data_IF_713056888951
#
_entry.id   IF_713056888951
#
_cell.length_a   1.000
_cell.length_b   1.000
_cell.length_c   1.000
_cell.angle_alpha   90.00
_cell.angle_beta   90.00
_cell.angle_gamma   90.00
#
_symmetry.space_group_name_H-M   'P 1'
#
loop_
_entity.id
_entity.type
_entity.pdbx_description
1 polymer ?
#
# COMPACT_ATOMS: atom_id res chain seq x y z
N UNK A 1 -72.94 -10.55 3.27
CA UNK A 1 -72.32 -10.82 4.07
C UNK A 1 -71.25 -10.98 3.62
N UNK A 2 -70.06 -10.33 4.01
CA UNK A 2 -68.89 -10.14 3.56
C UNK A 2 -68.01 -11.93 4.35
N UNK A 3 -67.99 -12.14 3.35
CA UNK A 3 -67.76 -14.02 3.81
C UNK A 3 -66.04 -13.69 4.72
N UNK A 4 -66.25 -14.58 6.21
CA UNK A 4 -65.00 -14.51 6.65
C UNK A 4 -64.16 -14.86 6.08
N UNK A 5 -64.44 -16.05 5.64
CA UNK A 5 -63.26 -16.45 4.44
C UNK A 5 -62.79 -15.55 3.56
N UNK A 6 -63.16 -14.72 3.28
CA UNK A 6 -62.70 -13.60 2.22
C UNK A 6 -62.12 -12.70 2.89
N UNK A 7 -62.31 -11.89 3.89
CA UNK A 7 -61.58 -11.21 5.07
C UNK A 7 -60.05 -11.78 5.47
N UNK A 8 -60.35 -12.89 6.37
CA UNK A 8 -58.89 -14.00 6.43
C UNK A 8 -57.59 -13.98 5.06
N UNK A 9 -58.56 -14.73 3.96
CA UNK A 9 -57.59 -14.64 3.01
C UNK A 9 -57.08 -13.39 2.60
N UNK A 10 -57.64 -12.30 2.72
CA UNK A 10 -57.13 -10.81 2.30
C UNK A 10 -56.37 -10.56 3.69
N UNK A 11 -56.57 -10.83 4.51
CA UNK A 11 -55.63 -10.25 5.75
C UNK A 11 -54.03 -11.34 5.93
N UNK A 12 -54.00 -12.12 5.20
CA UNK A 12 -53.34 -13.42 5.01
C UNK A 12 -52.14 -12.55 3.89
N UNK A 13 -52.46 -12.17 2.95
CA UNK A 13 -52.27 -11.71 2.00
C UNK A 13 -51.11 -10.30 2.20
N UNK A 14 -52.19 -9.30 2.70
CA UNK A 14 -51.36 -8.32 3.39
C UNK A 14 -50.70 -8.57 4.36
N UNK A 15 -50.42 -9.49 5.23
CA UNK A 15 -49.47 -9.99 5.98
C UNK A 15 -48.03 -9.87 5.04
N UNK A 16 -48.30 -11.28 4.31
CA UNK A 16 -46.96 -11.60 3.76
C UNK A 16 -46.70 -10.57 2.56
N UNK A 17 -47.73 -9.54 2.09
CA UNK A 17 -46.99 -8.95 1.28
C UNK A 17 -46.01 -7.76 2.16
N UNK A 18 -46.69 -7.44 3.39
CA UNK A 18 -45.98 -6.36 4.34
C UNK A 18 -44.43 -7.06 5.31
N UNK A 19 -45.01 -8.38 5.01
CA UNK A 19 -43.31 -8.90 5.73
C UNK A 19 -42.15 -8.87 3.84
N UNK A 20 -42.47 -9.34 2.86
CA UNK A 20 -41.68 -9.08 1.95
C UNK A 20 -40.99 -7.84 1.49
N UNK A 21 -41.93 -7.12 1.36
CA UNK A 21 -42.09 -5.22 1.54
C UNK A 21 -40.67 -4.55 2.75
N UNK A 22 -40.94 -5.58 4.03
CA UNK A 22 -39.98 -5.21 5.27
C UNK A 22 -38.64 -5.57 5.05
N UNK A 23 -38.66 -6.81 4.68
CA UNK A 23 -37.24 -7.78 4.30
C UNK A 23 -36.90 -6.83 3.01
N UNK A 24 -37.43 -6.56 2.24
CA UNK A 24 -36.75 -6.17 0.88
C UNK A 24 -36.45 -4.40 1.34
N UNK A 25 -36.48 -3.71 1.84
CA UNK A 25 -36.51 -2.49 2.38
C UNK A 25 -34.94 -2.29 3.00
N UNK A 26 -35.17 -3.55 4.15
CA UNK A 26 -34.39 -4.00 5.11
C UNK A 26 -32.94 -4.18 3.93
N UNK A 27 -32.24 -4.92 3.48
CA UNK A 27 -31.93 -5.66 2.52
C UNK A 27 -31.26 -4.41 1.43
N UNK A 28 -32.10 -3.55 0.90
CA UNK A 28 -31.81 -2.42 -0.19
C UNK A 28 -31.16 -1.69 0.94
N UNK A 29 -31.63 -0.88 1.89
CA UNK A 29 -30.79 -0.40 3.06
C UNK A 29 -29.59 -0.44 3.14
N UNK A 30 -29.75 -1.80 3.83
CA UNK A 30 -28.29 -2.24 4.15
C UNK A 30 -27.28 -2.03 2.67
N UNK A 31 -27.46 -2.43 1.89
CA UNK A 31 -26.62 -2.54 0.63
C UNK A 31 -26.42 -1.38 0.14
N UNK A 32 -27.09 -0.04 0.17
CA UNK A 32 -27.08 1.11 -0.18
C UNK A 32 -25.98 1.72 1.26
N UNK A 33 -25.84 1.30 2.38
CA UNK A 33 -25.14 1.86 2.93
C UNK A 33 -24.05 0.86 3.56
N UNK A 34 -24.05 -0.16 2.41
CA UNK A 34 -22.44 -0.67 2.49
C UNK A 34 -21.46 -0.33 1.26
N UNK A 35 -22.37 0.39 0.59
CA UNK A 35 -21.50 1.39 -1.07
C UNK A 35 -21.23 2.19 -0.13
N UNK A 36 -21.84 2.78 0.52
CA UNK A 36 -21.33 4.50 1.07
C UNK A 36 -20.10 3.64 2.08
N UNK A 37 -20.21 3.07 2.78
CA UNK A 37 -19.14 2.91 3.50
C UNK A 37 -17.90 2.08 2.64
N UNK A 38 -18.08 1.50 1.64
CA UNK A 38 -17.02 0.91 0.65
C UNK A 38 -16.51 2.01 0.19
N UNK A 39 -17.16 3.53 -0.07
CA UNK A 39 -16.66 4.27 -1.12
C UNK A 39 -15.92 5.34 0.11
N UNK A 40 -16.43 5.59 0.74
CA UNK A 40 -15.89 6.28 1.67
C UNK A 40 -14.58 5.82 2.45
N UNK A 41 -14.23 4.36 2.69
CA UNK A 41 -13.16 3.61 2.90
C UNK A 41 -12.42 3.57 1.49
N UNK A 42 -12.62 3.62 0.40
CA UNK A 42 -11.70 3.58 -1.09
C UNK A 42 -11.22 5.31 -0.75
N UNK A 43 -11.99 6.51 -0.62
CA UNK A 43 -11.89 7.65 -0.59
C UNK A 43 -10.76 7.93 0.11
N UNK A 44 -10.55 7.30 1.54
CA UNK A 44 -9.40 7.37 2.42
C UNK A 44 -8.68 6.89 2.38
N UNK A 45 -8.41 5.80 1.38
CA UNK A 45 -7.44 4.64 1.09
C UNK A 45 -6.78 5.80 0.26
N UNK A 46 -7.25 6.11 -0.98
CA UNK A 46 -6.85 7.07 -1.93
C UNK A 46 -5.91 7.90 -1.28
N UNK A 47 -6.85 9.30 -0.44
CA UNK A 47 -6.34 10.56 -0.11
C UNK A 47 -5.18 10.16 0.94
N UNK A 48 -5.12 8.92 1.51
CA UNK A 48 -3.98 8.56 2.40
C UNK A 48 -2.16 8.43 1.21
N UNK A 49 -2.44 7.26 0.35
CA UNK A 49 -1.71 7.17 -1.01
C UNK A 49 -1.19 8.58 -1.56
N UNK A 50 -2.24 9.69 -1.79
CA UNK A 50 -1.61 10.84 -2.30
C UNK A 50 -1.00 11.60 -1.17
N UNK A 51 -1.41 11.73 0.15
CA UNK A 51 -0.50 12.37 0.64
C UNK A 51 1.13 11.93 0.74
N UNK A 52 0.90 10.55 1.13
CA UNK A 52 2.07 10.07 1.18
C UNK A 52 2.83 9.75 -0.27
N UNK A 53 2.57 10.39 -1.13
CA UNK A 53 3.30 10.52 -2.12
C UNK A 53 3.74 11.99 -2.70
N UNK A 54 2.93 12.71 -2.42
CA UNK A 54 3.21 13.91 -2.05
C UNK A 54 4.29 14.94 -0.99
N UNK A 55 4.10 13.81 -0.32
CA UNK A 55 5.14 14.63 1.25
C UNK A 55 6.64 13.44 1.06
N UNK A 56 6.61 12.54 -0.26
CA UNK A 56 7.69 11.53 -0.70
C UNK A 56 8.07 10.96 0.27
N UNK A 57 6.93 10.63 1.41
CA UNK A 57 7.35 8.96 2.06
C UNK A 57 7.40 7.70 1.52
N UNK A 58 6.02 7.73 0.58
CA UNK A 58 6.17 6.35 -0.75
C UNK A 58 7.63 6.29 -0.76
N UNK A 59 8.17 7.49 -1.61
CA UNK A 59 9.41 7.27 -2.24
C UNK A 59 10.40 7.00 -1.42
N UNK A 60 10.80 7.53 -0.23
CA UNK A 60 11.97 7.28 0.64
C UNK A 60 11.62 5.49 1.42
N UNK A 61 10.12 5.11 1.36
CA UNK A 61 9.59 4.04 1.82
C UNK A 61 10.40 2.75 1.02
N UNK A 62 9.54 3.08 -0.21
CA UNK A 62 10.83 2.10 -1.41
C UNK A 62 11.86 2.27 -1.62
N UNK A 63 12.46 3.25 -1.46
CA UNK A 63 14.45 3.26 -1.46
C UNK A 63 14.71 2.80 -0.46
N UNK A 64 14.73 2.97 0.79
CA UNK A 64 14.65 2.35 2.39
C UNK A 64 14.43 0.27 1.76
N UNK A 65 13.11 0.24 1.28
CA UNK A 65 13.38 -1.34 1.56
C UNK A 65 14.10 -2.17 -0.04
N UNK A 66 14.71 -1.34 -0.91
CA UNK A 66 15.46 -1.84 -1.60
C UNK A 66 16.83 -1.62 -1.21
N UNK A 67 17.17 -0.89 -0.27
CA UNK A 67 18.37 -1.14 0.37
C UNK A 67 18.03 -1.86 2.08
N UNK A 68 17.24 -2.97 1.30
CA UNK A 68 16.87 -3.73 3.07
C UNK A 68 17.20 -3.38 4.05
N UNK A 69 16.28 -1.87 4.19
CA UNK A 69 16.14 -1.57 5.38
C UNK A 69 14.69 -0.89 5.48
N UNK A 70 14.22 -2.70 5.72
CA UNK A 70 12.93 -2.68 5.89
C UNK A 70 11.77 -2.29 7.15
N UNK A 71 12.50 -2.57 7.76
CA UNK A 71 12.23 -1.85 9.79
C UNK A 71 12.20 -0.27 9.55
N UNK A 72 13.13 0.39 8.99
CA UNK A 72 12.95 1.86 9.39
C UNK A 72 12.08 2.58 8.37
N UNK A 73 11.90 1.47 6.94
CA UNK A 73 10.62 1.65 5.83
C UNK A 73 9.47 1.68 6.45
N UNK A 74 8.64 0.22 7.56
CA UNK A 74 7.93 -0.19 8.36
C UNK A 74 7.61 1.39 9.19
N UNK A 75 8.39 1.80 10.04
CA UNK A 75 8.44 2.75 10.87
C UNK A 75 7.78 4.42 10.44
N UNK A 76 8.42 4.86 9.47
CA UNK A 76 8.17 5.47 8.65
C UNK A 76 6.89 5.95 8.22
N UNK A 77 6.38 4.50 7.45
CA UNK A 77 4.86 4.28 7.20
C UNK A 77 3.66 4.19 7.93
N UNK A 78 4.52 3.39 9.15
CA UNK A 78 3.34 3.24 10.43
C UNK A 78 2.67 4.98 11.17
N UNK A 79 3.84 5.23 11.14
CA UNK A 79 3.42 6.83 11.64
C UNK A 79 3.30 7.59 10.94
N UNK A 80 2.67 7.53 9.76
CA UNK A 80 2.11 8.64 8.52
C UNK A 80 0.43 7.88 8.05
N UNK A 81 0.35 6.73 8.07
CA UNK A 81 -0.48 6.09 7.80
C UNK A 81 -1.74 6.20 9.07
N UNK A 82 -3.00 7.12 8.86
CA UNK A 82 -3.93 7.40 9.99
C UNK A 82 -4.91 6.09 10.25
N UNK A 83 -4.54 4.62 9.08
CA UNK A 83 -5.68 3.71 8.59
C UNK A 83 -5.41 2.72 10.14
N UNK A 84 -6.40 1.79 10.81
CA UNK A 84 -6.47 1.21 12.02
C UNK A 84 -6.12 -0.29 11.26
N UNK A 85 -6.81 -0.84 9.95
CA UNK A 85 -6.54 -2.18 9.49
C UNK A 85 -6.16 -1.78 7.78
N UNK A 86 -5.03 -2.14 7.34
CA UNK A 86 -4.67 -2.21 6.09
C UNK A 86 -3.22 -3.44 5.97
N UNK A 87 -3.53 -3.58 4.75
CA UNK A 87 -1.93 -4.34 4.35
C UNK A 87 -1.13 -3.73 3.13
N UNK A 88 -0.19 -3.62 3.42
CA UNK A 88 0.74 -2.61 2.56
C UNK A 88 1.99 -3.66 1.71
N UNK A 89 1.65 -3.55 0.06
CA UNK A 89 2.55 -4.27 -0.49
C UNK A 89 3.64 -3.58 -1.12
N UNK A 90 4.81 -3.98 -1.59
CA UNK A 90 5.87 -3.11 -2.54
C UNK A 90 6.40 -4.56 -3.47
N UNK A 91 6.04 -4.40 -4.62
CA UNK A 91 6.21 -5.11 -5.55
C UNK A 91 5.94 -6.85 -5.17
N UNK A 92 4.85 -6.77 -4.95
CA UNK A 92 4.05 -8.04 -4.44
C UNK A 92 4.74 -8.34 -3.33
N UNK A 93 5.33 -7.53 -2.77
CA UNK A 93 6.08 -8.29 -1.09
C UNK A 93 4.97 -7.38 0.19
N UNK A 94 5.15 -8.32 1.31
CA UNK A 94 3.64 -7.76 2.26
C UNK A 94 5.09 -6.90 3.18
N UNK A 95 5.09 -5.52 3.09
CA UNK A 95 5.44 -4.58 4.20
C UNK A 95 5.20 -4.87 5.23
N UNK A 96 3.96 -4.30 5.59
CA UNK A 96 3.05 -4.21 6.51
C UNK A 96 1.89 -4.87 6.69
N UNK A 97 1.72 -6.13 7.77
CA UNK A 97 0.32 -6.53 7.92
C UNK A 97 -0.28 -6.24 8.99
N UNK A 98 -1.15 -5.30 9.32
CA UNK A 98 -2.72 -4.79 10.16
C UNK A 98 -3.57 -5.68 9.57
N UNK A 99 -4.01 -6.45 9.31
CA UNK A 99 -5.20 -7.17 8.81
C UNK A 99 -5.82 -7.76 10.18
N UNK A 100 -7.47 -7.82 9.88
CA UNK A 100 -8.21 -8.37 10.52
C UNK A 100 -9.71 -9.13 10.03
N UNK A 101 -9.83 -10.01 10.76
CA UNK A 101 -11.83 -10.88 9.97
C UNK A 101 -12.66 -9.40 9.75
N UNK A 102 -12.16 -9.02 8.08
CA UNK A 102 -13.73 -7.78 7.97
C UNK A 102 -14.39 -8.28 6.28
N UNK A 103 -15.29 -8.03 6.49
CA UNK A 103 -16.00 -8.21 5.26
C UNK A 103 -15.95 -7.78 4.16
N UNK A 104 -15.15 -6.38 4.20
CA UNK A 104 -15.20 -5.24 3.11
C UNK A 104 -13.78 -4.92 3.20
N UNK A 105 -12.98 -5.36 1.81
CA UNK A 105 -11.96 -4.86 1.74
C UNK A 105 -11.60 -4.29 -0.08
N UNK A 106 -11.16 -3.06 0.30
CA UNK A 106 -10.40 -2.17 -1.14
C UNK A 106 -9.42 -2.31 -0.93
N UNK A 107 -8.62 -2.38 -2.57
CA UNK A 107 -7.25 -1.99 -2.64
C UNK A 107 -7.10 -0.75 -3.42
N UNK A 108 -5.93 -0.22 -3.31
CA UNK A 108 -5.61 1.13 -3.71
C UNK A 108 -4.35 0.88 -4.33
N UNK A 109 -4.07 0.69 -5.36
CA UNK A 109 -2.71 0.86 -6.11
C UNK A 109 -1.85 1.90 -6.40
N UNK A 110 -0.71 2.71 -6.52
CA UNK A 110 0.14 3.05 -6.93
C UNK A 110 1.50 3.20 -7.04
N UNK A 111 1.55 3.60 -8.59
CA UNK A 111 2.70 2.77 -9.53
C UNK A 111 3.65 4.33 -9.44
N UNK A 112 4.61 3.74 -8.13
CA UNK A 112 5.89 4.96 -8.37
C UNK A 112 6.93 4.55 -9.11
N UNK A 113 7.42 5.60 -9.96
CA UNK A 113 8.64 5.52 -11.11
C UNK A 113 9.95 6.33 -10.38
N UNK A 114 10.65 5.09 -9.69
CA UNK A 114 11.87 5.59 -8.72
C UNK A 114 13.36 5.12 -9.79
N UNK A 115 14.19 6.18 -9.67
CA UNK A 115 15.46 5.27 -10.18
C UNK A 115 16.19 4.29 -9.05
N UNK A 116 15.97 3.25 -9.53
CA UNK A 116 16.19 1.77 -9.18
C UNK A 116 17.75 1.38 -9.21
N UNK A 117 18.48 2.27 -10.07
CA UNK A 117 19.69 2.02 -10.03
C UNK A 117 20.40 3.25 -9.48
N UNK A 118 19.79 4.45 -8.98
CA UNK A 118 20.23 5.45 -8.02
C UNK A 118 21.22 5.36 -6.66
N UNK A 119 21.63 5.77 -6.81
CA UNK A 119 22.75 5.74 -5.21
C UNK A 119 24.21 5.93 -5.80
N UNK A 120 24.80 5.72 -4.48
CA UNK A 120 26.59 5.97 -4.23
C UNK A 120 27.26 4.68 -4.58
N UNK A 121 27.98 4.39 -5.50
CA UNK A 121 28.93 3.34 -5.54
C UNK A 121 30.43 3.74 -5.42
N UNK A 122 31.53 2.76 -5.47
CA UNK A 122 32.68 3.12 -5.57
C UNK A 122 33.31 2.72 -6.41
N UNK A 123 34.63 3.38 -6.91
CA UNK A 123 34.92 3.14 -8.05
C UNK A 123 36.30 2.95 -7.35
N UNK A 124 36.88 1.67 -7.65
CA UNK A 124 38.10 1.27 -6.92
C UNK A 124 38.83 0.52 -7.91
N UNK A 125 40.28 0.54 -7.54
CA UNK A 125 41.40 -0.14 -8.40
C UNK A 125 43.18 0.54 -7.93
N UNK A 126 43.57 0.45 -8.82
CA UNK A 126 45.25 0.75 -8.92
C UNK A 126 45.31 1.43 -10.34
N UNK A 127 46.53 1.78 -10.49
CA UNK A 127 47.24 2.40 -11.71
C UNK A 127 47.23 0.80 -12.79
N UNK A 128 46.63 0.04 -12.89
CA UNK A 128 46.95 -0.75 -13.75
C UNK A 128 45.05 -0.77 -14.27
N UNK A 129 44.52 -1.16 -13.24
CA UNK A 129 42.37 -1.44 -13.32
C UNK A 129 42.18 -0.57 -12.56
N UNK A 130 41.14 0.32 -13.34
CA UNK A 130 40.01 0.96 -12.31
C UNK A 130 38.54 -0.16 -13.11
N UNK A 131 37.73 -0.08 -11.60
CA UNK A 131 36.36 -1.40 -11.86
C UNK A 131 35.16 -0.28 -10.97
N UNK A 132 34.02 -1.07 -11.02
CA UNK A 132 33.07 0.13 -9.63
C UNK A 132 32.56 -1.02 -9.36
N UNK A 133 32.31 -0.53 -8.10
CA UNK A 133 31.60 -1.23 -7.36
C UNK A 133 30.24 -2.04 -7.90
N UNK A 134 29.85 -3.46 -7.71
CA UNK A 134 28.22 -3.64 -8.10
C UNK A 134 27.87 -3.49 -7.38
N UNK A 135 28.01 -3.18 -5.64
CA UNK A 135 27.74 -2.76 -4.49
C UNK A 135 26.84 -1.36 -4.68
N UNK A 136 25.42 -1.55 -4.38
CA UNK A 136 25.15 0.41 -4.39
C UNK A 136 24.81 0.78 -2.57
N UNK A 137 25.35 1.50 -2.53
CA UNK A 137 25.08 2.38 -1.26
C UNK A 137 24.01 3.49 -1.11
N UNK A 138 23.71 3.69 0.40
CA UNK A 138 22.51 4.73 0.30
C UNK A 138 23.33 6.28 0.08
N UNK A 139 24.42 6.16 0.74
CA UNK A 139 25.12 7.45 1.17
C UNK A 139 26.70 7.28 1.15
N UNK A 140 26.80 8.31 0.90
CA UNK A 140 28.61 8.31 0.84
C UNK A 140 29.59 8.22 1.93
N UNK A 141 29.05 7.94 2.91
CA UNK A 141 29.69 7.54 4.10
C UNK A 141 29.94 6.11 4.38
N UNK A 142 28.78 5.63 4.04
CA UNK A 142 28.82 4.49 3.37
C UNK A 142 29.21 3.77 2.66
N UNK A 143 29.71 4.20 1.45
CA UNK A 143 30.46 3.74 0.36
C UNK A 143 31.43 4.04 0.81
N UNK A 144 32.09 5.35 0.91
CA UNK A 144 33.42 5.10 1.58
C UNK A 144 33.71 4.30 2.29
N UNK A 145 33.63 4.17 3.74
CA UNK A 145 33.72 3.02 5.10
C UNK A 145 33.78 1.73 4.35
N UNK A 146 33.35 1.31 3.38
CA UNK A 146 32.91 -0.28 2.92
C UNK A 146 34.21 -0.65 3.14
N UNK A 147 34.43 -1.58 3.49
CA UNK A 147 35.49 -2.61 3.96
C UNK A 147 36.04 -2.92 2.65
N UNK A 148 35.52 -3.61 1.83
CA UNK A 148 35.80 -4.59 0.80
C UNK A 148 36.51 -3.64 -0.17
N UNK A 149 36.10 -2.49 -0.08
CA UNK A 149 37.22 -1.52 -1.27
C UNK A 149 38.10 0.03 -0.63
N UNK A 150 37.54 -0.35 0.42
CA UNK A 150 39.11 0.27 1.31
C UNK A 150 40.26 -0.23 0.90
N UNK A 151 40.61 -1.44 0.76
CA UNK A 151 42.15 -2.09 0.35
C UNK A 151 42.71 -1.13 -0.65
N UNK A 152 42.01 -0.99 -1.86
CA UNK A 152 42.29 -0.33 -2.85
C UNK A 152 43.32 0.63 -2.86
N UNK A 153 44.17 1.27 -3.83
CA UNK A 153 44.91 2.64 -4.04
C UNK A 153 43.88 3.87 -4.30
N UNK A 154 43.09 3.19 -5.02
CA UNK A 154 41.89 4.20 -5.60
C UNK A 154 40.87 3.18 -5.40
N UNK A 155 40.14 4.29 -4.08
CA UNK A 155 38.75 4.38 -3.85
C UNK A 155 38.45 5.55 -3.89
N UNK A 156 37.15 5.63 -4.33
CA UNK A 156 36.11 6.79 -4.68
C UNK A 156 34.94 6.48 -4.83
N UNK A 157 34.17 7.13 -3.78
CA UNK A 157 32.66 7.11 -4.09
C UNK A 157 31.91 7.76 -4.90
N UNK A 158 31.58 7.52 -6.35
CA UNK A 158 30.98 7.92 -7.02
C UNK A 158 29.25 7.81 -7.18
N UNK A 159 28.64 9.39 -7.17
CA UNK A 159 26.92 9.01 -7.12
C UNK A 159 27.06 8.71 -8.77
N UNK A 160 26.21 7.58 -9.32
CA UNK A 160 25.32 7.37 -10.48
C UNK A 160 23.85 7.19 -10.23
N UNK A 161 23.79 7.82 -11.48
CA UNK A 161 21.98 7.34 -11.71
C UNK A 161 22.08 7.31 -12.92
N UNK A 162 21.24 5.74 -13.34
CA UNK A 162 21.20 5.15 -14.28
C UNK A 162 19.40 4.67 -14.51
N UNK A 163 19.03 4.95 -15.54
CA UNK A 163 17.64 4.36 -16.47
C UNK A 163 16.61 3.69 -15.39
N UNK A 164 15.15 4.49 -15.00
CA UNK A 164 14.01 4.20 -14.39
C UNK A 164 13.68 3.13 -14.48
N UNK A 165 13.15 2.10 -13.23
CA UNK A 165 12.34 0.93 -13.27
C UNK A 165 10.92 0.96 -12.17
N UNK A 166 9.84 1.17 -12.79
CA UNK A 166 8.84 1.25 -11.96
C UNK A 166 8.53 0.63 -10.18
N UNK A 167 8.30 1.15 -9.30
CA UNK A 167 7.99 0.02 -8.22
C UNK A 167 6.48 0.42 -7.83
N UNK A 168 5.66 -1.16 -7.51
CA UNK A 168 4.14 -0.78 -7.65
C UNK A 168 3.84 -1.00 -5.93
N UNK A 169 3.33 -0.35 -5.39
CA UNK A 169 2.73 0.35 -4.08
C UNK A 169 1.35 -0.22 -3.72
N UNK A 170 0.56 -1.42 -3.34
CA UNK A 170 -0.75 -1.41 -2.94
C UNK A 170 -1.00 -1.49 -1.95
N UNK A 171 -1.74 -0.50 -1.58
CA UNK A 171 -2.60 -0.11 0.07
C UNK A 171 -3.56 -1.18 -0.39
N UNK A 172 -3.90 -2.13 0.51
CA UNK A 172 -5.18 -2.96 1.05
C UNK A 172 -5.45 -2.60 2.04
N UNK A 173 -7.10 -1.81 1.88
CA UNK A 173 -7.41 -1.04 3.52
C UNK A 173 -8.85 -2.00 3.61
N UNK A 174 -9.11 -2.48 5.18
CA UNK A 174 -10.14 -3.32 5.15
C UNK A 174 -11.01 -3.05 5.93
N UNK A 175 -12.69 -2.90 5.41
CA UNK A 175 -13.69 -2.08 6.48
C UNK A 175 -14.26 -2.42 7.83
N UNK A 176 -14.46 -1.74 8.67
CA UNK A 176 -15.06 -2.01 9.75
C UNK A 176 -16.67 -1.93 9.73
#
# INVERSE_FOLDING_TARGET
MINTIDLVIGTAILLIGMAYWTVSVVEHNNNYVDAIKTDYIFDKGLATMEHLSEDGTLENTVLLYYFNRTDEAKKLLEDRIPLKHYELYIDENLLINKSGSYNNTVEVLVILTLNRKEGWYVIYGDENSIDISDKRFLDWNEAYNCQDYKQYKIHLPVYLSRNITSSKVKLRVFGN
#
